data_IF_048773173734
#
_entry.id   IF_048773173734
#
_cell.length_a   1.000
_cell.length_b   1.000
_cell.length_c   1.000
_cell.angle_alpha   90.00
_cell.angle_beta   90.00
_cell.angle_gamma   90.00
#
_symmetry.space_group_name_H-M   'P 1'
#
loop_
_entity.id
_entity.type
_entity.pdbx_description
1 polymer ?
#
# COMPACT_ATOMS: atom_id res chain seq x y z
N UNK A 1 -11.32 -8.50 12.38
CA UNK A 1 -9.55 -7.72 12.11
C UNK A 1 -9.44 -6.96 13.50
N UNK A 2 -7.77 -7.51 13.43
CA UNK A 2 -7.20 -7.11 14.99
C UNK A 2 -5.98 -6.24 14.94
N UNK A 3 -6.64 -4.69 14.74
CA UNK A 3 -5.51 -3.77 14.34
C UNK A 3 -4.99 -2.99 15.60
N UNK A 4 -3.97 -2.62 15.41
CA UNK A 4 -3.18 -1.67 16.47
C UNK A 4 -4.00 -0.12 16.45
N UNK A 5 -3.75 0.90 17.69
CA UNK A 5 -4.20 2.19 17.20
C UNK A 5 -3.37 2.61 16.21
N UNK A 6 -3.45 3.71 15.95
CA UNK A 6 -3.50 4.08 14.45
C UNK A 6 -3.60 5.48 14.07
N UNK A 7 -2.90 6.33 13.77
CA UNK A 7 -2.63 7.95 13.35
C UNK A 7 -2.13 7.75 12.26
N UNK A 8 -2.15 9.37 11.54
CA UNK A 8 -1.36 9.59 10.62
C UNK A 8 -0.09 9.28 10.51
N UNK A 9 0.18 10.01 11.65
CA UNK A 9 1.72 9.85 11.85
C UNK A 9 2.13 8.76 12.56
N UNK A 10 1.68 7.53 11.98
CA UNK A 10 1.56 5.97 11.75
C UNK A 10 2.56 5.77 10.44
N UNK A 11 2.01 6.89 9.63
CA UNK A 11 2.70 6.33 8.21
C UNK A 11 4.13 7.12 8.20
N UNK A 12 3.85 8.95 9.22
CA UNK A 12 5.35 9.45 8.95
C UNK A 12 6.42 9.01 8.84
N UNK A 13 7.39 9.27 7.82
CA UNK A 13 8.97 9.41 7.99
C UNK A 13 9.90 10.30 8.15
N UNK A 14 10.44 10.29 9.49
CA UNK A 14 11.47 11.65 9.66
C UNK A 14 12.35 11.78 8.78
N UNK A 15 12.82 12.90 8.57
CA UNK A 15 14.13 13.55 7.60
C UNK A 15 15.13 13.58 8.82
N UNK A 16 16.29 14.55 8.26
CA UNK A 16 16.50 14.29 7.11
C UNK A 16 17.32 13.05 6.39
N UNK A 17 17.07 13.09 5.00
CA UNK A 17 17.93 11.49 4.57
C UNK A 17 18.27 12.20 3.00
N UNK A 18 19.42 11.81 2.62
CA UNK A 18 20.18 12.28 0.82
C UNK A 18 19.27 11.26 0.19
N UNK A 19 19.28 10.07 0.37
CA UNK A 19 18.94 8.93 -0.42
C UNK A 19 17.62 8.14 0.52
N UNK A 20 16.89 7.85 -0.41
CA UNK A 20 15.99 6.66 0.19
C UNK A 20 15.98 5.56 -1.01
N UNK A 21 15.46 4.24 -0.30
CA UNK A 21 15.78 3.14 -1.16
C UNK A 21 14.09 2.85 -1.80
N UNK A 22 13.39 2.57 -2.46
CA UNK A 22 12.56 3.12 -3.29
C UNK A 22 12.27 1.39 -3.99
N UNK A 23 10.98 0.73 -3.88
CA UNK A 23 10.18 -0.50 -4.37
C UNK A 23 10.50 0.44 -5.88
N UNK A 24 10.63 -0.02 -7.01
CA UNK A 24 9.98 0.42 -8.76
C UNK A 24 8.83 -1.00 -8.72
N UNK A 25 8.16 -0.86 -8.66
CA UNK A 25 7.05 -1.81 -9.30
C UNK A 25 7.20 -1.97 -10.63
N UNK A 26 7.04 -2.93 -11.55
CA UNK A 26 6.93 -3.77 -12.58
C UNK A 26 5.69 -3.87 -13.26
N UNK A 27 5.15 -2.99 -13.98
CA UNK A 27 3.84 -3.30 -14.20
C UNK A 27 3.60 -4.96 -15.03
N UNK A 28 2.56 -6.05 -14.56
CA UNK A 28 2.30 -7.34 -15.24
C UNK A 28 3.44 -8.00 -15.03
N UNK A 29 4.07 -7.72 -13.90
CA UNK A 29 5.44 -8.84 -13.32
C UNK A 29 4.81 -8.43 -11.55
N UNK A 30 5.57 -9.96 -10.82
CA UNK A 30 5.14 -10.41 -10.01
C UNK A 30 6.52 -9.53 -9.14
N UNK A 31 7.37 -9.69 -9.68
CA UNK A 31 8.91 -8.76 -9.34
C UNK A 31 8.93 -7.38 -9.20
N UNK A 32 9.51 -7.06 -8.00
CA UNK A 32 10.07 -5.48 -8.39
C UNK A 32 11.25 -5.49 -8.12
N UNK A 33 11.87 -3.69 -8.55
CA UNK A 33 13.08 -3.43 -8.51
C UNK A 33 13.04 -2.84 -7.16
N UNK A 34 14.71 -2.81 -6.87
CA UNK A 34 15.17 -1.57 -5.86
C UNK A 34 15.39 -0.39 -6.36
N UNK A 35 15.32 0.67 -5.96
CA UNK A 35 16.04 2.06 -6.74
C UNK A 35 16.67 3.10 -5.31
N UNK A 36 17.58 3.75 -5.46
CA UNK A 36 17.84 4.69 -4.67
C UNK A 36 17.86 6.02 -5.19
N UNK A 37 16.92 6.64 -4.66
CA UNK A 37 16.55 8.57 -5.16
C UNK A 37 16.77 9.48 -4.36
N UNK A 38 16.62 10.75 -4.59
CA UNK A 38 16.63 11.52 -3.04
C UNK A 38 14.89 11.85 -3.17
N UNK A 39 14.62 11.77 -2.07
CA UNK A 39 13.63 12.23 -1.53
C UNK A 39 12.84 13.34 -1.56
N UNK A 40 11.61 13.85 -1.70
CA UNK A 40 10.68 14.75 -1.29
C UNK A 40 11.26 15.11 0.06
N UNK A 41 11.27 16.42 0.37
CA UNK A 41 11.10 16.53 2.08
C UNK A 41 10.24 18.22 2.46
N UNK A 42 9.06 17.78 3.48
CA UNK A 42 8.87 18.69 3.70
C UNK A 42 8.92 19.08 5.10
N UNK A 43 8.56 20.23 5.69
CA UNK A 43 8.28 20.20 7.49
C UNK A 43 9.39 19.01 8.03
N UNK A 44 10.26 19.05 7.87
CA UNK A 44 11.19 17.77 8.30
C UNK A 44 10.72 16.28 8.04
N UNK A 45 9.59 15.89 7.39
CA UNK A 45 9.32 14.86 7.40
C UNK A 45 9.82 13.97 5.67
N UNK A 46 9.92 13.14 5.31
CA UNK A 46 9.87 12.34 3.80
C UNK A 46 8.57 12.53 3.45
N UNK A 47 8.08 12.70 2.57
CA UNK A 47 6.72 12.98 1.96
C UNK A 47 6.72 12.64 0.41
N UNK A 48 5.47 12.10 -0.32
CA UNK A 48 5.27 11.51 -1.59
C UNK A 48 5.35 12.98 -2.47
N UNK A 49 5.89 12.15 -3.79
CA UNK A 49 5.78 13.20 -5.04
C UNK A 49 5.33 12.49 -5.91
N UNK A 50 3.81 12.68 -6.27
CA UNK A 50 3.12 12.29 -7.25
C UNK A 50 3.75 12.53 -8.79
N UNK A 51 4.10 14.30 -8.90
CA UNK A 51 4.82 14.78 -10.30
C UNK A 51 6.30 13.45 -10.79
N UNK A 52 6.89 13.21 -9.78
CA UNK A 52 8.07 11.97 -9.95
C UNK A 52 7.83 10.14 -9.29
N UNK A 53 6.15 10.39 -9.88
CA UNK A 53 5.86 9.05 -9.02
C UNK A 53 6.19 8.83 -8.17
N UNK A 54 6.77 8.84 -6.97
CA UNK A 54 6.84 8.96 -5.83
C UNK A 54 6.33 9.08 -4.54
N UNK A 55 5.54 7.26 -4.57
CA UNK A 55 4.11 7.37 -3.60
C UNK A 55 4.48 6.54 -2.60
N UNK A 56 4.06 6.75 -0.86
CA UNK A 56 4.32 5.77 0.14
C UNK A 56 3.25 4.92 -0.02
N UNK A 57 4.16 3.67 0.63
CA UNK A 57 3.30 2.02 0.61
C UNK A 57 3.05 2.02 2.13
N UNK A 58 2.49 1.65 2.88
CA UNK A 58 2.42 0.87 4.16
C UNK A 58 2.44 -0.65 4.05
N UNK A 59 2.47 -1.37 4.66
CA UNK A 59 2.02 -2.61 5.27
C UNK A 59 1.71 -2.76 7.35
N UNK A 60 0.57 -2.82 7.18
CA UNK A 60 -0.54 -2.82 8.78
C UNK A 60 -0.64 -4.25 9.26
N UNK A 61 -0.01 -4.58 10.53
CA UNK A 61 -0.24 -6.21 10.90
C UNK A 61 -1.47 -5.63 11.48
N UNK A 62 -2.15 -6.89 11.33
CA UNK A 62 -3.82 -6.81 11.59
C UNK A 62 -4.33 -8.56 12.09
N UNK A 63 -3.49 -9.25 12.64
CA UNK A 63 -4.01 -10.03 13.31
C UNK A 63 -3.74 -10.51 14.49
N UNK A 64 -2.33 -9.77 15.01
CA UNK A 64 -2.41 -9.78 16.31
C UNK A 64 -2.28 -8.03 17.27
N UNK A 65 -2.81 -6.91 16.77
CA UNK A 65 -2.82 -5.75 17.04
C UNK A 65 -1.74 -5.36 18.02
N UNK A 66 -0.21 -5.87 17.24
CA UNK A 66 1.15 -5.59 17.08
C UNK A 66 1.62 -3.90 17.03
N UNK A 67 0.64 -3.20 16.99
CA UNK A 67 0.67 -1.88 16.29
C UNK A 67 1.87 -1.71 15.30
N UNK A 68 2.74 -2.85 14.77
CA UNK A 68 3.14 -2.63 13.69
C UNK A 68 3.25 -2.10 12.73
N UNK A 69 3.20 -1.00 12.05
CA UNK A 69 3.35 -0.39 10.55
C UNK A 69 4.98 -0.57 9.23
N UNK A 70 5.07 -1.10 8.61
CA UNK A 70 6.32 -0.99 7.58
C UNK A 70 5.87 -0.05 6.67
N UNK A 71 6.63 0.97 6.44
CA UNK A 71 6.60 2.59 5.75
C UNK A 71 7.88 2.31 4.80
N UNK A 72 7.52 2.85 3.33
CA UNK A 72 8.99 2.60 2.22
C UNK A 72 7.86 3.40 1.15
N UNK A 73 8.56 3.79 0.30
CA UNK A 73 8.10 4.77 -1.12
C UNK A 73 8.05 3.22 -2.49
N UNK A 74 7.29 3.72 -3.02
CA UNK A 74 7.37 3.18 -4.36
C UNK A 74 7.26 3.81 -5.76
N UNK A 75 7.61 3.47 -6.61
CA UNK A 75 7.49 3.96 -8.02
C UNK A 75 6.99 3.11 -8.97
N UNK A 76 6.25 3.85 -10.25
CA UNK A 76 5.89 3.16 -11.30
C UNK A 76 4.11 3.06 -10.45
N UNK A 77 3.78 3.38 -10.35
CA UNK A 77 2.27 3.19 -9.94
C UNK A 77 1.44 4.31 -10.84
N UNK A 78 1.48 5.51 -11.08
CA UNK A 78 1.26 6.60 -11.31
C UNK A 78 0.03 6.82 -10.71
N UNK A 79 -0.25 6.56 -9.67
CA UNK A 79 -1.44 7.35 -8.53
C UNK A 79 -1.09 8.71 -8.21
N UNK A 80 -1.62 9.86 -8.81
CA UNK A 80 -1.66 11.20 -8.25
C UNK A 80 -2.43 11.80 -7.08
N UNK A 81 -3.99 11.16 -6.86
CA UNK A 81 -4.40 11.73 -5.71
C UNK A 81 -5.32 10.46 -5.33
N UNK A 82 -5.61 10.72 -4.04
CA UNK A 82 -5.99 9.30 -2.73
C UNK A 82 -4.98 8.32 -2.77
N UNK A 83 -5.87 7.26 -1.69
CA UNK A 83 -4.92 5.73 -1.48
C UNK A 83 -6.13 4.67 -1.70
N UNK A 84 -5.48 3.98 -1.94
CA UNK A 84 -5.96 2.33 -1.92
C UNK A 84 -5.52 1.16 -1.47
N UNK A 85 -6.40 0.76 -0.82
CA UNK A 85 -5.76 -0.64 0.29
C UNK A 85 -6.50 -1.64 0.20
N UNK A 86 -5.51 -3.30 0.59
CA UNK A 86 -6.34 -4.44 0.47
C UNK A 86 -5.71 -5.13 1.43
N UNK A 87 -6.68 -6.20 2.11
CA UNK A 87 -6.54 -7.22 3.04
C UNK A 87 -6.13 -8.47 2.46
N UNK A 88 -5.92 -8.54 1.21
CA UNK A 88 -5.06 -9.46 0.20
C UNK A 88 -3.91 -9.01 0.00
N UNK A 89 -3.07 -9.56 0.50
CA UNK A 89 -1.98 -9.39 0.29
C UNK A 89 -0.44 -10.75 0.62
N UNK A 90 -0.43 -11.19 -0.46
CA UNK A 90 0.20 -12.70 -0.10
C UNK A 90 1.53 -12.13 0.04
N UNK A 91 1.98 -13.73 1.08
CA UNK A 91 1.26 -14.19 1.48
C UNK A 91 0.62 -14.04 3.70
N UNK A 92 1.58 -13.23 3.91
CA UNK A 92 0.91 -13.00 5.07
C UNK A 92 -0.31 -12.33 5.18
N UNK A 93 -0.73 -11.94 4.62
CA UNK A 93 -1.92 -10.96 4.09
C UNK A 93 -2.59 -10.12 5.50
N UNK A 94 -1.73 -9.19 5.66
CA UNK A 94 -1.17 -8.14 6.82
C UNK A 94 -2.32 -6.83 5.56
N UNK A 95 -2.84 -5.58 5.96
CA UNK A 95 -2.96 -4.53 5.43
C UNK A 95 -2.24 -3.92 4.57
N UNK A 96 -2.30 -3.81 3.13
CA UNK A 96 -1.36 -3.19 2.18
C UNK A 96 -1.77 -2.14 1.78
N UNK A 97 -1.31 -0.64 1.75
CA UNK A 97 -1.93 0.63 1.60
C UNK A 97 -0.64 1.26 0.41
N UNK A 98 -1.28 2.03 -0.61
CA UNK A 98 -0.49 2.97 -1.14
C UNK A 98 -1.34 4.15 -1.21
N UNK A 99 -0.89 5.44 -1.23
CA UNK A 99 -1.22 6.54 -1.13
C UNK A 99 -0.20 7.84 -1.64
N UNK A 100 -1.35 8.79 -1.59
CA UNK A 100 -0.46 9.87 -1.60
C UNK A 100 -0.30 10.73 -0.84
N UNK A 101 -1.40 10.36 0.19
CA UNK A 101 -1.05 11.10 1.58
C UNK A 101 -1.29 10.52 2.73
N UNK A 102 -1.31 10.36 4.07
CA UNK A 102 -1.58 9.61 4.87
C UNK A 102 -2.77 9.87 5.50
N UNK A 103 -3.52 10.91 5.25
CA UNK A 103 -4.95 11.03 5.78
C UNK A 103 -5.92 9.77 4.93
N UNK A 104 -5.71 9.72 3.56
CA UNK A 104 -6.66 9.05 2.56
C UNK A 104 -6.16 7.57 2.91
N UNK A 105 -4.61 7.27 3.21
CA UNK A 105 -4.11 5.66 4.03
C UNK A 105 -4.72 5.45 4.95
N UNK A 106 -4.88 6.47 6.39
CA UNK A 106 -5.61 6.02 7.10
C UNK A 106 -6.94 5.35 7.17
N UNK A 107 -7.46 6.23 6.49
CA UNK A 107 -8.78 6.27 6.13
C UNK A 107 -9.53 5.11 5.54
N UNK A 108 -8.37 4.40 4.28
CA UNK A 108 -8.30 3.18 3.92
C UNK A 108 -8.03 2.45 4.95
N UNK A 109 -7.30 2.21 5.69
CA UNK A 109 -6.81 1.08 6.90
C UNK A 109 -8.13 0.84 8.19
N UNK A 110 -8.80 2.54 8.51
CA UNK A 110 -9.63 2.33 9.11
C UNK A 110 -11.26 1.34 8.45
N UNK A 111 -11.13 1.92 7.15
CA UNK A 111 -12.44 1.31 6.01
C UNK A 111 -12.37 -0.18 6.29
N UNK A 112 -10.89 -0.58 6.52
CA UNK A 112 -10.42 -2.09 5.67
C UNK A 112 -11.12 -2.94 7.32
N UNK A 113 -10.81 -2.20 8.16
CA UNK A 113 -11.03 -2.69 9.70
C UNK A 113 -12.44 -2.37 10.20
N UNK A 114 -13.26 -1.55 9.87
CA UNK A 114 -14.78 -1.47 9.64
C UNK A 114 -16.02 -2.65 9.10
N UNK A 115 -15.07 -2.90 7.41
CA UNK A 115 -15.39 -4.58 7.00
C UNK A 115 -15.00 -5.02 7.30
N UNK A 116 -14.10 -5.56 8.29
CA UNK A 116 -13.93 -6.67 8.35
C UNK A 116 -12.65 -7.15 7.89
N UNK A 117 -12.45 -6.47 6.70
CA UNK A 117 -11.27 -7.55 5.59
C UNK A 117 -11.96 -6.50 4.42
N UNK A 118 -11.22 -6.41 3.06
CA UNK A 118 -11.23 -6.28 1.91
C UNK A 118 -10.56 -5.23 1.00
N UNK A 119 -11.27 -4.74 -0.23
CA UNK A 119 -10.82 -3.90 -0.70
C UNK A 119 -11.53 -2.52 -0.82
N UNK A 120 -9.95 -1.16 -0.56
CA UNK A 120 -10.94 0.09 -0.66
C UNK A 120 -10.46 1.40 -1.28
N UNK A 121 -10.75 1.85 -1.86
CA UNK A 121 -10.04 3.31 -2.49
C UNK A 121 -10.93 4.55 -1.81
N UNK A 122 -9.80 5.24 -1.52
CA UNK A 122 -10.20 6.62 -1.24
C UNK A 122 -9.30 7.81 -1.75
N UNK A 123 -9.96 9.00 -2.11
CA UNK A 123 -9.78 10.01 -2.25
C UNK A 123 -10.47 11.54 -1.59
N UNK A 124 -9.63 12.52 -1.45
CA UNK A 124 -10.02 13.31 -0.51
C UNK A 124 -10.75 13.22 0.46
N UNK A 125 -10.57 12.56 1.63
CA UNK A 125 -10.95 12.05 2.36
C UNK A 125 -12.77 11.40 2.27
N UNK A 126 -12.75 10.94 1.19
CA UNK A 126 -13.77 10.43 0.91
C UNK A 126 -14.11 8.66 0.11
N UNK A 127 -14.41 8.07 0.91
CA UNK A 127 -14.71 6.36 -0.14
C UNK A 127 -14.99 6.44 -0.81
N UNK A 128 -14.41 6.05 -2.18
CA UNK A 128 -14.83 6.45 -3.34
C UNK A 128 -15.33 4.73 -3.85
N UNK A 129 -15.03 3.84 -3.47
CA UNK A 129 -15.48 2.34 -3.34
C UNK A 129 -14.90 1.67 -2.42
N UNK A 130 -15.76 0.72 -2.06
CA UNK A 130 -14.88 -0.65 -1.06
C UNK A 130 -15.62 -2.10 -1.71
N UNK A 131 -15.24 -3.12 -1.48
CA UNK A 131 -15.36 -4.29 -1.36
C UNK A 131 -15.00 -4.86 -0.03
N UNK A 132 -16.06 -5.52 0.70
CA UNK A 132 -16.05 -6.31 2.16
C UNK A 132 -15.87 -7.78 1.64
N UNK A 133 -14.88 -8.02 2.32
CA UNK A 133 -14.50 -9.79 1.94
C UNK A 133 -13.96 -10.12 3.58
N UNK A 134 -15.65 -10.44 4.27
CA UNK A 134 -16.07 -10.79 5.36
C UNK A 134 -14.87 -12.46 5.78
N UNK A 135 -15.40 -12.90 4.97
CA UNK A 135 -14.15 -13.92 4.98
C UNK A 135 -12.51 -14.11 5.14
N UNK A 136 -12.27 -14.06 6.43
CA UNK A 136 -10.64 -13.70 6.70
C UNK A 136 -10.27 -12.46 6.00
N UNK A 137 -10.66 -11.71 5.49
CA UNK A 137 -10.00 -10.19 4.36
C UNK A 137 -9.76 -10.96 3.53
N UNK A 138 -10.31 -12.34 2.76
CA UNK A 138 -9.82 -12.68 1.18
C UNK A 138 -11.14 -13.24 0.58
N UNK A 139 -12.01 -13.33 0.73
CA UNK A 139 -13.42 -13.99 0.14
C UNK A 139 -14.40 -13.29 0.33
N UNK A 140 -15.67 -12.56 -0.31
CA UNK A 140 -16.83 -12.62 -0.20
C UNK A 140 -17.90 -13.30 -0.62
N UNK A 141 -18.90 -13.36 0.36
CA UNK A 141 -20.09 -14.38 0.64
C UNK A 141 -21.11 -13.66 -0.21
N UNK A 142 -20.87 -12.55 -1.03
CA UNK A 142 -21.75 -11.95 -2.25
C UNK A 142 -21.71 -12.79 -3.48
N UNK A 143 -23.09 -12.43 -4.24
CA UNK A 143 -22.75 -12.93 -5.53
C UNK A 143 -21.40 -12.54 -6.60
N UNK A 144 -21.15 -13.14 -6.89
CA UNK A 144 -20.01 -12.77 -7.99
C UNK A 144 -19.88 -11.55 -9.06
N UNK A 145 -21.25 -12.15 -9.88
CA UNK A 145 -22.00 -10.51 -10.33
C UNK A 145 -21.31 -9.10 -9.50
N UNK A 146 -21.89 -9.73 -8.26
CA UNK A 146 -22.07 -8.42 -7.65
C UNK A 146 -20.55 -7.90 -7.28
N UNK A 147 -19.83 -8.69 -6.84
CA UNK A 147 -18.47 -9.06 -6.22
C UNK A 147 -17.97 -7.95 -7.78
N UNK A 148 -17.53 -8.53 -8.75
CA UNK A 148 -16.94 -8.34 -10.14
C UNK A 148 -17.48 -6.91 -10.80
N UNK A 149 -19.09 -6.48 -10.33
CA UNK A 149 -19.14 -4.97 -10.88
C UNK A 149 -18.39 -3.82 -9.95
N UNK A 150 -18.54 -4.31 -8.54
CA UNK A 150 -17.85 -3.13 -6.94
C UNK A 150 -16.58 -3.14 -7.74
N UNK A 151 -15.77 -4.36 -8.54
CA UNK A 151 -14.13 -4.32 -8.18
C UNK A 151 -13.97 -3.32 -9.84
N UNK A 152 -14.93 -3.99 -10.98
CA UNK A 152 -14.35 -2.65 -11.78
C UNK A 152 -15.00 -1.27 -11.99
N UNK A 153 -16.09 -0.93 -10.70
CA UNK A 153 -16.46 0.01 -10.28
C UNK A 153 -15.06 0.78 -9.69
N UNK A 154 -14.07 0.52 -8.74
CA UNK A 154 -13.01 0.65 -7.85
C UNK A 154 -11.72 0.86 -8.80
N UNK A 155 -11.56 -0.15 -9.97
CA UNK A 155 -10.56 0.35 -10.83
C UNK A 155 -10.23 1.30 -11.52
N UNK A 156 -12.03 1.70 -12.68
CA UNK A 156 -12.35 3.12 -13.04
C UNK A 156 -11.97 4.40 -12.39
N UNK A 157 -11.97 4.46 -10.86
CA UNK A 157 -11.56 5.39 -9.83
C UNK A 157 -10.14 5.21 -10.04
N UNK A 158 -9.39 3.91 -9.55
CA UNK A 158 -7.73 4.07 -10.07
C UNK A 158 -6.86 4.86 -10.86
N UNK A 159 -7.90 4.52 -12.40
CA UNK A 159 -7.75 4.61 -13.16
C UNK A 159 -7.44 6.36 -13.41
N UNK A 160 -8.73 7.04 -13.07
CA UNK A 160 -9.15 8.44 -13.17
C UNK A 160 -7.95 9.16 -11.94
N UNK A 161 -7.89 8.27 -11.12
CA UNK A 161 -6.60 8.37 -9.69
C UNK A 161 -5.50 8.71 -10.81
N UNK A 162 -5.09 8.15 -11.30
CA UNK A 162 -3.86 8.08 -12.74
C UNK A 162 -3.11 6.62 -12.15
N UNK A 163 -3.29 5.57 -11.73
CA UNK A 163 -3.09 4.57 -11.33
C UNK A 163 -3.06 3.99 -13.46
N UNK A 164 -1.85 3.06 -13.50
CA UNK A 164 -1.32 2.76 -14.69
C UNK A 164 -1.41 1.36 -14.61
N UNK A 165 -1.64 0.58 -13.72
CA UNK A 165 -1.77 -0.97 -13.71
C UNK A 165 -3.39 -1.18 -14.45
N UNK A 166 -3.11 -2.19 -15.15
CA UNK A 166 -4.44 -2.67 -15.97
C UNK A 166 -5.16 -3.83 -14.67
N UNK A 167 -4.48 -4.33 -13.74
CA UNK A 167 -5.48 -4.92 -12.44
C UNK A 167 -4.78 -4.85 -11.21
N UNK A 168 -4.60 -3.31 -10.56
CA UNK A 168 -4.35 -2.80 -9.74
C UNK A 168 -4.16 -3.23 -8.17
N UNK A 169 -5.48 -4.02 -7.71
CA UNK A 169 -5.14 -4.86 -7.05
C UNK A 169 -4.65 -6.31 -6.70
N UNK A 170 -4.74 -6.80 -7.90
CA UNK A 170 -3.57 -7.69 -7.84
C UNK A 170 -2.33 -7.70 -8.13
N UNK A 171 -1.32 -6.46 -8.54
CA UNK A 171 -0.32 -5.74 -8.47
C UNK A 171 -0.25 -5.30 -6.87
N UNK A 172 -0.78 -4.16 -6.37
CA UNK A 172 -0.95 -4.54 -4.83
C UNK A 172 -0.55 -5.85 -4.08
N UNK A 173 -1.09 -7.01 -4.33
CA UNK A 173 -1.39 -7.79 -3.40
C UNK A 173 0.32 -9.09 -3.38
N UNK A 174 1.08 -8.35 -4.39
CA UNK A 174 2.07 -8.99 -4.52
C UNK A 174 3.57 -7.96 -3.56
N UNK A 175 3.19 -7.03 -3.75
CA UNK A 175 4.26 -5.77 -3.33
C UNK A 175 4.36 -5.82 -1.49
N UNK A 176 3.99 -6.85 -1.44
CA UNK A 176 3.99 -7.75 0.04
C UNK A 176 4.65 -8.97 0.56
N UNK A 177 4.68 -9.61 -0.79
CA UNK A 177 5.42 -11.23 -0.68
C UNK A 177 6.65 -11.38 -1.17
N UNK A 178 7.42 -11.19 0.73
CA UNK A 178 8.94 -11.19 1.02
C UNK A 178 9.34 -12.65 0.28
N UNK A 179 9.02 -13.35 -1.00
CA UNK A 179 9.44 -14.51 -1.16
C UNK A 179 9.89 -14.42 -2.34
N UNK A 180 9.43 -13.19 -3.28
CA UNK A 180 9.72 -12.60 -5.01
C UNK A 180 10.77 -11.38 -5.03
N UNK A 181 11.90 -11.73 -5.54
CA UNK A 181 12.68 -10.62 -5.32
C UNK A 181 12.02 -9.07 -6.20
N UNK A 182 12.85 -8.08 -6.40
CA UNK A 182 13.91 -7.75 -5.46
C UNK A 182 13.72 -7.05 -4.20
N UNK A 183 12.67 -5.92 -4.33
CA UNK A 183 12.67 -5.16 -3.29
C UNK A 183 11.12 -5.43 -2.83
N UNK A 184 10.95 -5.62 -1.66
CA UNK A 184 9.53 -6.01 -0.95
C UNK A 184 9.49 -5.46 0.40
N UNK A 185 7.81 -5.21 0.67
CA UNK A 185 7.55 -4.59 2.27
C UNK A 185 6.74 -5.38 3.27
N UNK A 186 7.11 -5.25 4.56
CA UNK A 186 5.93 -5.86 5.34
C UNK A 186 5.94 -5.17 6.44
N UNK A 187 4.86 -6.18 7.40
CA UNK A 187 4.58 -4.70 8.12
C UNK A 187 6.21 -4.38 9.86
N UNK A 188 7.07 -5.33 8.90
CA UNK A 188 8.77 -5.04 9.48
C UNK A 188 9.26 -3.94 8.50
N UNK A 189 8.92 -3.26 7.73
CA UNK A 189 9.68 -2.58 6.79
C UNK A 189 10.19 -3.25 5.07
N UNK A 190 11.25 -2.78 4.63
CA UNK A 190 11.49 -2.96 3.80
C UNK A 190 12.40 -4.32 3.83
N UNK A 191 11.98 -5.66 3.03
CA UNK A 191 12.77 -6.62 2.78
C UNK A 191 13.56 -6.75 1.55
N UNK A 192 14.76 -6.81 1.19
CA UNK A 192 15.73 -7.25 -0.04
C UNK A 192 15.71 -8.86 0.27
N UNK A 193 15.06 -8.81 -1.10
CA UNK A 193 14.42 -10.69 -1.28
C UNK A 193 15.83 -11.62 -1.80
N UNK A 194 16.66 -10.94 -2.08
CA UNK A 194 17.99 -11.62 -2.77
C UNK A 194 18.76 -11.47 -1.60
N UNK A 195 18.72 -11.09 -0.35
CA UNK A 195 19.20 -11.06 0.37
C UNK A 195 18.92 -11.90 1.79
N UNK A 196 17.43 -12.03 1.82
CA UNK A 196 16.41 -12.11 3.11
C UNK A 196 16.93 -11.32 4.04
N UNK A 197 16.83 -10.06 4.35
CA UNK A 197 17.15 -9.26 5.06
C UNK A 197 16.55 -7.85 5.41
N UNK A 198 16.02 -7.67 6.43
CA UNK A 198 15.56 -5.92 6.37
C UNK A 198 16.49 -5.20 5.95
N UNK A 199 16.07 -4.35 4.89
CA UNK A 199 17.21 -3.18 4.66
C UNK A 199 16.46 -1.83 5.07
N UNK A 200 16.87 -1.16 5.69
CA UNK A 200 16.53 0.42 6.01
C UNK A 200 15.89 1.48 4.97
N UNK A 201 15.16 2.16 5.20
CA UNK A 201 14.49 2.95 3.92
C UNK A 201 15.74 4.33 3.91
N UNK A 202 16.05 4.39 4.57
CA UNK A 202 17.15 5.79 4.31
C UNK A 202 18.70 4.71 4.51
N UNK A 203 19.59 5.44 3.27
CA UNK A 203 20.74 4.56 2.95
C UNK A 203 21.75 5.77 2.70
N UNK A 204 21.89 6.63 3.79
CA UNK A 204 22.94 7.78 3.76
C UNK A 204 24.75 7.12 4.84
#
# INVERSE_FOLDING_TARGET
MNIGSLAETSFAVRGPARHIRVMRVVPGQLVTGSEIVAPTAQDGLLVTDPARDLVKIAVVERHHATGRVGVGFATNVGLRKGAFASTVAHDAHNIVVLGVDDADMLLCVRTLARLGGGIVVVEGGEVRGDLALPVAGLMSDAPLAAVHEQMLGMEKVLRHNGVTWEAPFMCLSFLALSVIPELKITDRGLVDVNRFELVPLQVD
#
